data_IF_476328021081
#
_entry.id   IF_476328021081
#
_cell.length_a   1.000
_cell.length_b   1.000
_cell.length_c   1.000
_cell.angle_alpha   90.00
_cell.angle_beta   90.00
_cell.angle_gamma   90.00
#
_symmetry.space_group_name_H-M   'P 1'
#
loop_
_entity.id
_entity.type
_entity.pdbx_description
1 polymer ?
#
# COMPACT_ATOMS: atom_id res chain seq x y z
N UNK A 1 -54.33 37.94 13.26
CA UNK A 1 -54.01 37.93 14.33
C UNK A 1 -54.72 37.79 15.13
N UNK A 2 -53.96 36.81 16.45
CA UNK A 2 -54.09 36.53 17.71
C UNK A 2 -52.72 36.31 18.73
N UNK A 3 -53.26 36.82 20.09
CA UNK A 3 -52.70 37.51 20.48
C UNK A 3 -51.36 36.49 21.38
N UNK A 4 -50.22 36.82 22.03
CA UNK A 4 -49.04 37.10 22.56
C UNK A 4 -49.90 37.10 24.18
N UNK A 5 -49.64 35.70 24.84
CA UNK A 5 -49.60 35.95 26.16
C UNK A 5 -48.59 35.45 26.97
N UNK A 6 -47.82 36.11 28.22
CA UNK A 6 -46.00 36.36 28.92
C UNK A 6 -47.16 35.36 29.79
N UNK A 7 -46.63 34.99 30.90
CA UNK A 7 -46.80 34.58 32.07
C UNK A 7 -45.87 33.96 32.63
N UNK A 8 -45.46 34.35 33.79
CA UNK A 8 -43.98 34.45 34.67
C UNK A 8 -43.53 33.24 35.15
N UNK A 9 -42.04 33.42 35.52
CA UNK A 9 -41.43 32.48 36.47
C UNK A 9 -41.42 32.00 37.72
N UNK A 10 -41.76 30.32 38.28
CA UNK A 10 -41.47 30.36 39.52
C UNK A 10 -40.19 29.59 39.55
N UNK A 11 -39.41 29.85 39.91
CA UNK A 11 -38.41 28.50 41.32
C UNK A 11 -38.36 28.15 42.01
N UNK A 12 -38.47 26.71 41.48
CA UNK A 12 -38.97 25.70 43.08
C UNK A 12 -37.41 24.52 43.06
N UNK A 13 -36.59 24.62 43.22
CA UNK A 13 -35.56 23.44 43.77
C UNK A 13 -36.43 22.58 45.32
N UNK A 14 -36.69 21.16 45.09
CA UNK A 14 -35.85 20.50 45.88
C UNK A 14 -35.18 19.45 45.54
N UNK A 15 -34.15 19.05 46.20
CA UNK A 15 -33.63 17.70 46.70
C UNK A 15 -33.41 16.46 46.71
N UNK A 16 -31.84 15.71 46.49
CA UNK A 16 -31.33 14.25 45.86
C UNK A 16 -32.21 13.33 46.98
N UNK A 17 -32.36 11.87 46.51
CA UNK A 17 -32.60 10.84 46.87
C UNK A 17 -32.07 10.14 45.77
N UNK A 18 -30.99 9.11 45.77
CA UNK A 18 -30.92 7.90 46.20
C UNK A 18 -30.93 6.77 44.99
N UNK A 19 -29.89 6.08 44.27
CA UNK A 19 -29.81 4.82 43.37
C UNK A 19 -30.37 4.05 43.76
N UNK A 20 -31.01 3.28 42.58
CA UNK A 20 -30.86 2.13 42.08
C UNK A 20 -30.23 1.41 41.11
N UNK A 21 -29.94 0.03 40.85
CA UNK A 21 -28.92 -0.23 40.12
C UNK A 21 -29.00 -0.81 38.83
N UNK A 22 -28.02 -1.61 37.93
CA UNK A 22 -27.72 -2.42 36.63
C UNK A 22 -29.14 -2.92 35.95
N UNK A 23 -28.60 -1.85 35.05
CA UNK A 23 -29.32 -2.59 33.76
C UNK A 23 -27.97 -2.56 32.71
N UNK A 24 -27.72 -4.10 32.25
CA UNK A 24 -26.89 -4.63 31.58
C UNK A 24 -26.29 -4.16 30.08
N UNK A 25 -25.41 -3.70 30.16
CA UNK A 25 -24.88 -2.86 28.87
C UNK A 25 -23.92 -3.80 28.42
N UNK A 26 -23.79 -4.54 27.29
CA UNK A 26 -23.08 -5.41 26.49
C UNK A 26 -21.97 -4.03 26.21
N UNK A 27 -20.86 -4.30 26.07
CA UNK A 27 -20.38 -3.54 25.43
C UNK A 27 -20.02 -3.56 24.12
N UNK A 28 -20.24 -2.61 23.18
CA UNK A 28 -20.25 -2.10 22.07
C UNK A 28 -18.89 -2.04 21.81
N UNK A 29 -17.94 -3.09 21.12
CA UNK A 29 -16.40 -3.34 20.59
C UNK A 29 -16.42 -2.68 19.55
N UNK A 30 -16.71 -1.23 19.66
CA UNK A 30 -16.04 -0.73 18.10
C UNK A 30 -14.51 -1.08 18.69
N UNK A 31 -14.03 -1.86 18.05
CA UNK A 31 -12.51 -1.19 18.04
C UNK A 31 -11.54 0.30 17.50
N UNK A 32 -11.29 0.77 18.63
CA UNK A 32 -10.89 2.16 18.31
C UNK A 32 -9.62 2.20 17.50
N UNK A 33 -9.42 3.36 16.14
CA UNK A 33 -8.62 3.57 15.02
C UNK A 33 -7.65 2.67 15.76
N UNK A 34 -6.70 2.97 17.42
CA UNK A 34 -5.55 2.77 17.45
C UNK A 34 -5.05 1.42 17.55
N UNK A 35 -6.24 0.38 18.18
CA UNK A 35 -6.17 -1.11 17.93
C UNK A 35 -5.91 -1.57 16.53
N UNK A 36 -6.85 -1.39 15.33
CA UNK A 36 -6.78 -1.59 14.32
C UNK A 36 -5.42 -1.24 13.69
N UNK A 37 -4.48 -0.18 13.80
CA UNK A 37 -3.23 -0.13 13.47
C UNK A 37 -2.07 -0.98 14.17
N UNK A 38 -2.25 -1.35 15.41
CA UNK A 38 -1.66 -1.90 15.89
C UNK A 38 -1.72 -3.56 15.50
N UNK A 39 -3.30 -4.36 15.20
CA UNK A 39 -3.85 -5.11 14.32
C UNK A 39 -2.55 -5.27 13.10
N UNK A 40 -2.74 -4.64 11.92
CA UNK A 40 -2.32 -4.65 11.03
C UNK A 40 -0.48 -4.76 11.17
N UNK A 41 -0.61 -4.06 11.98
CA UNK A 41 1.32 -3.88 11.84
C UNK A 41 1.71 -5.51 11.89
N UNK A 42 1.25 -6.58 12.55
CA UNK A 42 1.80 -7.61 12.71
C UNK A 42 1.61 -8.26 11.40
N UNK A 43 0.71 -7.77 10.28
CA UNK A 43 1.51 -8.29 8.99
C UNK A 43 2.69 -7.79 8.10
N UNK A 44 3.14 -7.17 8.57
CA UNK A 44 4.16 -6.64 8.30
C UNK A 44 5.42 -7.65 8.25
N UNK A 45 6.03 -7.65 7.18
CA UNK A 45 7.08 -8.67 7.15
C UNK A 45 8.64 -8.26 7.61
N UNK A 46 9.45 -8.73 8.14
CA UNK A 46 11.48 -8.22 8.65
C UNK A 46 11.37 -7.17 7.81
N UNK A 47 11.25 -5.61 8.07
CA UNK A 47 12.22 -4.63 7.64
C UNK A 47 13.30 -4.57 7.69
N UNK A 48 14.00 -4.97 8.55
CA UNK A 48 15.66 -4.42 8.93
C UNK A 48 16.55 -5.63 7.57
N UNK A 49 15.96 -6.43 7.33
CA UNK A 49 16.83 -7.58 6.75
C UNK A 49 16.34 -7.27 5.19
N UNK A 50 15.22 -6.17 4.55
CA UNK A 50 15.05 -5.79 3.44
C UNK A 50 15.64 -4.68 3.49
N UNK A 51 16.01 -3.68 4.27
CA UNK A 51 16.75 -2.72 4.29
C UNK A 51 18.05 -2.94 4.06
N UNK A 52 18.72 -3.97 5.15
CA UNK A 52 20.27 -4.57 4.35
C UNK A 52 20.45 -4.59 3.37
N UNK A 53 19.78 -5.70 2.77
CA UNK A 53 19.41 -5.95 1.15
C UNK A 53 19.14 -5.20 0.06
N UNK A 54 18.48 -4.11 0.54
CA UNK A 54 18.89 -2.62 -0.36
C UNK A 54 19.85 -2.01 -0.46
N UNK A 55 20.45 -1.25 0.63
CA UNK A 55 22.14 -1.00 0.61
C UNK A 55 22.78 -1.69 -0.14
N UNK A 56 22.64 -3.08 0.38
CA UNK A 56 23.99 -3.53 -0.29
C UNK A 56 23.50 -3.49 -1.75
N UNK A 57 22.16 -3.19 -2.39
CA UNK A 57 22.61 -3.25 -4.18
C UNK A 57 22.74 -2.01 -4.64
N UNK A 58 22.42 -0.72 -3.51
CA UNK A 58 23.17 0.51 -3.80
C UNK A 58 24.48 0.80 -4.28
N UNK A 59 25.01 0.15 -3.24
CA UNK A 59 26.85 0.44 -3.19
C UNK A 59 27.28 -0.27 -4.46
N UNK A 60 26.54 -1.26 -4.57
CA UNK A 60 26.99 -2.33 -6.01
C UNK A 60 26.81 -1.34 -7.25
N UNK A 61 25.50 -0.66 -7.63
CA UNK A 61 25.37 -0.33 -7.94
C UNK A 61 26.14 1.32 -8.68
N UNK A 62 26.58 1.59 -7.79
CA UNK A 62 27.25 3.02 -7.62
C UNK A 62 28.86 2.69 -8.38
N UNK A 63 28.94 1.34 -8.53
CA UNK A 63 30.09 0.49 -8.93
C UNK A 63 30.72 0.26 -10.26
N UNK A 64 28.84 0.03 -10.59
CA UNK A 64 28.40 -0.53 -12.27
C UNK A 64 28.45 0.77 -13.18
N UNK A 65 28.94 0.18 -14.15
CA UNK A 65 28.52 1.68 -15.13
C UNK A 65 27.06 1.24 -16.05
N UNK A 66 27.00 2.66 -16.00
CA UNK A 66 24.89 2.74 -16.33
C UNK A 66 24.38 2.06 -17.34
N UNK A 67 24.57 0.42 -17.26
CA UNK A 67 24.69 -0.03 -18.75
C UNK A 67 23.56 -1.30 -19.34
N UNK A 68 22.59 -1.22 -17.77
CA UNK A 68 20.91 -1.91 -18.54
C UNK A 68 20.11 -1.11 -17.31
N UNK A 69 19.06 -0.88 -18.35
CA UNK A 69 17.75 -0.35 -17.55
C UNK A 69 17.27 -1.54 -16.72
N UNK A 70 17.57 -1.72 -15.37
CA UNK A 70 16.78 -2.82 -14.73
C UNK A 70 15.32 -2.63 -14.25
N UNK A 71 14.70 -4.03 -14.67
CA UNK A 71 13.14 -4.03 -14.33
C UNK A 71 12.64 -3.63 -13.15
N UNK A 72 11.86 -3.14 -13.13
CA UNK A 72 10.54 -3.15 -12.33
C UNK A 72 9.16 -3.27 -11.50
N UNK A 73 8.91 -4.20 -11.27
CA UNK A 73 7.63 -4.73 -10.96
C UNK A 73 6.72 -3.77 -9.72
N UNK A 74 5.10 -3.61 -10.10
CA UNK A 74 4.47 -3.01 -9.64
C UNK A 74 3.70 -3.79 -8.67
N UNK A 75 3.14 -4.23 -7.67
CA UNK A 75 1.88 -5.37 -6.98
C UNK A 75 1.25 -4.30 -6.30
N UNK A 76 -0.20 -4.07 -7.37
CA UNK A 76 -1.32 -3.63 -6.47
C UNK A 76 -2.59 -4.37 -5.93
N UNK A 77 -3.25 -4.48 -5.07
CA UNK A 77 -4.11 -5.26 -4.97
C UNK A 77 -5.29 -4.70 -3.83
N UNK A 78 -6.30 -5.82 -3.63
CA UNK A 78 -7.37 -5.22 -2.58
C UNK A 78 -6.33 -5.66 -1.30
N UNK A 79 -7.42 -5.44 -0.25
CA UNK A 79 -6.87 -5.63 1.10
C UNK A 79 -7.92 -6.91 1.52
N UNK A 80 -6.75 -7.89 2.14
CA UNK A 80 -6.94 -9.18 2.17
C UNK A 80 -6.26 -10.05 1.12
N UNK A 81 -5.90 -9.41 -0.25
CA UNK A 81 -5.28 -10.64 -0.89
C UNK A 81 -3.69 -10.30 -0.48
N UNK A 82 -3.03 -11.63 -1.21
CA UNK A 82 -2.27 -12.16 -0.60
C UNK A 82 -0.85 -11.89 -1.50
N UNK A 83 -0.82 -10.43 -2.14
CA UNK A 83 0.39 -9.94 -2.48
C UNK A 83 1.84 -10.50 -1.83
N UNK A 84 2.01 -10.05 -0.75
CA UNK A 84 3.30 -10.25 -0.15
C UNK A 84 3.85 -12.11 -0.46
N UNK A 85 3.45 -12.99 -0.33
CA UNK A 85 3.10 -13.93 -0.59
C UNK A 85 4.10 -14.44 -1.85
N UNK A 86 2.58 -13.98 -2.64
CA UNK A 86 3.66 -13.83 -4.24
C UNK A 86 4.50 -12.59 -4.36
N UNK A 87 5.02 -11.67 -3.96
CA UNK A 87 6.19 -11.02 -4.38
C UNK A 87 7.23 -11.87 -3.35
N UNK A 88 7.26 -12.58 -2.20
CA UNK A 88 8.51 -13.77 -2.36
C UNK A 88 8.61 -14.52 -3.09
N UNK A 89 7.69 -15.08 -3.39
CA UNK A 89 8.07 -16.19 -4.55
C UNK A 89 8.62 -15.56 -5.95
N UNK A 90 8.02 -14.65 -6.52
CA UNK A 90 8.08 -13.70 -7.56
C UNK A 90 10.12 -13.53 -7.30
N UNK A 91 10.61 -12.95 -6.01
CA UNK A 91 11.34 -12.73 -5.67
C UNK A 91 12.38 -13.57 -6.05
N UNK A 92 12.37 -14.80 -5.70
CA UNK A 92 12.89 -15.77 -5.98
C UNK A 92 13.33 -16.36 -7.35
N UNK A 93 11.99 -16.44 -7.96
CA UNK A 93 12.24 -16.32 -9.13
C UNK A 93 13.27 -15.21 -10.19
N UNK A 94 12.76 -14.34 -10.19
CA UNK A 94 13.35 -13.45 -10.30
C UNK A 94 15.03 -13.42 -10.09
N UNK A 95 15.01 -13.22 -8.95
CA UNK A 95 17.14 -13.83 -8.64
C UNK A 95 17.40 -15.15 -9.39
N UNK A 96 16.59 -16.00 -9.51
CA UNK A 96 17.22 -17.10 -10.15
C UNK A 96 17.39 -17.02 -12.02
N UNK A 97 16.44 -16.25 -12.29
CA UNK A 97 16.34 -16.09 -13.39
C UNK A 97 17.47 -14.96 -13.95
N UNK A 98 17.46 -13.81 -13.39
CA UNK A 98 18.58 -12.88 -13.75
C UNK A 98 19.94 -12.59 -12.80
N UNK A 99 20.06 -13.43 -11.83
CA UNK A 99 21.25 -13.11 -11.41
C UNK A 99 22.02 -12.28 -10.58
N UNK A 100 20.55 -11.53 -10.25
CA UNK A 100 21.01 -9.81 -9.59
C UNK A 100 19.77 -10.10 -8.49
N UNK A 101 20.34 -9.83 -7.71
CA UNK A 101 19.76 -9.39 -6.29
C UNK A 101 18.21 -8.52 -6.49
N UNK A 102 17.32 -8.82 -6.01
CA UNK A 102 15.69 -7.74 -5.60
C UNK A 102 15.55 -7.66 -4.68
N UNK A 103 14.59 -6.47 -4.65
CA UNK A 103 14.30 -6.14 -3.10
C UNK A 103 12.49 -5.94 -3.20
N UNK A 104 11.86 -6.41 -1.96
CA UNK A 104 10.50 -6.05 -1.91
C UNK A 104 10.10 -4.91 -1.02
N UNK A 105 9.62 -3.81 -1.70
CA UNK A 105 9.05 -2.64 -1.37
C UNK A 105 7.58 -2.64 -0.84
N UNK A 106 7.42 -2.58 0.28
CA UNK A 106 5.71 -2.30 0.77
C UNK A 106 5.74 -0.99 1.52
N UNK A 107 4.60 -0.92 1.57
CA UNK A 107 4.27 0.42 2.49
C UNK A 107 5.43 0.39 3.95
N UNK A 108 5.90 -0.45 4.59
CA UNK A 108 6.24 -0.52 5.96
C UNK A 108 7.71 0.02 5.57
N UNK A 109 8.43 -0.74 4.77
CA UNK A 109 9.89 -0.46 4.09
C UNK A 109 9.89 1.12 3.42
N UNK A 110 8.94 1.40 2.60
CA UNK A 110 9.09 2.56 2.16
C UNK A 110 8.68 4.04 3.03
N UNK A 111 8.25 3.82 3.91
CA UNK A 111 7.95 4.82 5.59
C UNK A 111 8.94 4.82 6.11
N UNK A 112 10.05 3.84 6.22
CA UNK A 112 11.10 3.46 7.08
C UNK A 112 12.20 4.19 6.57
N UNK A 113 12.21 4.10 5.08
CA UNK A 113 13.36 5.05 4.08
C UNK A 113 12.78 6.75 4.71
N UNK A 114 11.44 7.04 4.32
CA UNK A 114 11.07 8.03 3.92
C UNK A 114 11.72 8.95 5.07
N UNK A 115 11.42 8.28 6.60
CA UNK A 115 11.96 8.59 7.84
C UNK A 115 13.37 8.98 8.13
N UNK A 116 13.94 8.14 7.94
CA UNK A 116 15.12 8.64 7.98
C UNK A 116 15.76 9.28 6.84
N UNK A 117 16.39 10.19 8.07
CA UNK A 117 16.68 11.58 7.29
C UNK A 117 18.09 11.30 5.68
N UNK A 118 18.88 10.18 6.50
CA UNK A 118 20.56 9.64 6.26
C UNK A 118 19.78 9.07 4.89
N UNK A 119 18.83 7.87 4.68
CA UNK A 119 18.67 7.23 4.20
C UNK A 119 17.67 7.87 2.94
N UNK A 120 16.78 8.78 3.64
CA UNK A 120 16.49 9.34 2.37
C UNK A 120 16.98 10.42 1.73
N UNK A 121 18.15 11.20 2.31
CA UNK A 121 19.09 12.28 1.79
C UNK A 121 20.25 11.24 0.67
N UNK A 122 20.61 9.84 1.12
CA UNK A 122 21.31 9.13 -0.02
C UNK A 122 20.08 8.68 -1.27
N UNK A 123 18.81 8.63 -0.89
CA UNK A 123 17.67 8.63 -2.07
C UNK A 123 18.01 9.93 -2.76
N UNK A 124 17.96 11.12 -2.46
CA UNK A 124 17.18 11.80 -3.21
C UNK A 124 18.92 12.87 -3.47
N UNK A 125 20.00 12.35 -3.39
CA UNK A 125 21.35 13.17 -3.72
C UNK A 125 21.83 13.04 -5.05
N UNK A 126 21.28 11.94 -6.07
CA UNK A 126 21.31 11.51 -7.55
C UNK A 126 20.53 11.84 -8.21
N UNK A 127 19.76 12.57 -8.14
CA UNK A 127 18.44 13.00 -8.47
C UNK A 127 18.39 13.12 -9.80
N UNK A 128 19.26 13.30 -11.14
CA UNK A 128 18.95 14.31 -12.29
C UNK A 128 17.41 13.16 -12.83
N UNK A 129 17.43 12.01 -12.89
CA UNK A 129 16.53 11.17 -13.62
C UNK A 129 15.19 11.02 -13.03
N UNK A 130 15.54 11.19 -11.65
CA UNK A 130 14.10 10.76 -10.43
C UNK A 130 13.41 11.95 -10.77
N UNK A 131 14.31 13.10 -10.45
CA UNK A 131 13.23 14.83 -10.75
C UNK A 131 12.72 15.00 -12.05
N UNK A 132 13.73 14.66 -13.08
CA UNK A 132 12.83 14.62 -14.14
C UNK A 132 11.62 14.17 -14.40
N UNK A 133 11.17 12.63 -14.31
CA UNK A 133 10.88 11.65 -14.18
C UNK A 133 9.37 12.28 -13.36
N UNK A 134 9.53 12.74 -11.82
CA UNK A 134 8.82 13.13 -11.35
C UNK A 134 7.91 14.46 -11.65
N UNK A 135 8.71 15.58 -12.00
CA UNK A 135 8.29 16.48 -13.09
C UNK A 135 7.86 16.06 -14.47
N UNK A 136 7.83 15.19 -14.75
CA UNK A 136 6.86 14.47 -15.98
C UNK A 136 5.65 13.92 -15.85
N UNK A 137 5.27 13.31 -14.00
CA UNK A 137 4.45 12.99 -13.56
C UNK A 137 3.20 13.65 -13.06
N UNK A 138 3.88 15.08 -12.66
CA UNK A 138 3.37 16.27 -11.83
C UNK A 138 2.71 16.96 -13.23
N UNK A 139 3.61 16.97 -14.27
CA UNK A 139 2.65 17.14 -15.69
C UNK A 139 1.54 16.04 -16.30
N UNK A 140 1.35 15.24 -15.57
CA UNK A 140 0.69 14.28 -16.04
C UNK A 140 -0.45 13.84 -15.24
N UNK A 141 -0.04 14.29 -13.93
CA UNK A 141 -1.27 14.25 -12.67
C UNK A 141 -0.69 15.83 -11.89
N UNK A 142 -1.80 16.82 -12.79
CA UNK A 142 -1.75 18.17 -11.83
C UNK A 142 -2.06 18.15 -10.52
N UNK A 143 -3.13 17.56 -10.22
CA UNK A 143 -3.52 17.23 -8.85
C UNK A 143 -2.29 16.61 -7.86
N UNK A 144 -1.29 16.38 -8.23
CA UNK A 144 -0.36 15.22 -7.26
C UNK A 144 0.36 17.34 -6.04
N UNK A 145 0.27 18.25 -7.02
CA UNK A 145 1.01 19.48 -6.79
C UNK A 145 -0.05 19.96 -5.32
N UNK A 146 -0.92 19.58 -5.20
CA UNK A 146 -1.90 20.41 -4.15
C UNK A 146 -1.54 19.25 -2.95
N UNK A 147 -1.35 18.27 -3.46
CA UNK A 147 -0.82 17.09 -2.39
C UNK A 147 0.17 17.60 -1.28
N UNK A 148 0.05 17.13 0.15
CA UNK A 148 0.99 17.81 1.36
C UNK A 148 2.63 17.19 0.93
N UNK A 149 3.59 17.65 1.66
CA UNK A 149 5.02 17.57 0.95
C UNK A 149 5.25 16.02 1.78
N UNK A 150 4.76 15.24 2.69
CA UNK A 150 5.27 13.85 2.60
C UNK A 150 4.88 13.13 1.74
N UNK A 151 3.56 13.27 0.64
CA UNK A 151 3.25 12.59 -0.03
C UNK A 151 4.04 12.67 -1.60
N UNK A 152 4.14 14.03 -1.85
CA UNK A 152 5.15 14.38 -2.44
C UNK A 152 6.60 14.21 -2.41
N UNK A 153 7.77 13.77 -1.01
CA UNK A 153 8.41 13.33 -1.11
C UNK A 153 8.24 11.46 -1.20
N UNK A 154 7.33 10.80 -0.59
CA UNK A 154 7.31 9.29 -0.83
C UNK A 154 7.16 9.33 -2.05
N UNK A 155 6.54 9.53 -3.06
CA UNK A 155 6.51 9.92 -4.83
C UNK A 155 7.71 9.73 -5.31
N UNK A 156 8.65 10.61 -4.94
CA UNK A 156 9.94 10.98 -5.12
C UNK A 156 10.67 9.81 -4.69
N UNK A 157 10.41 9.36 -3.61
CA UNK A 157 11.03 7.67 -3.51
C UNK A 157 10.64 6.53 -4.08
N UNK A 158 9.32 6.72 -4.30
CA UNK A 158 8.80 5.45 -5.26
C UNK A 158 9.42 5.50 -6.78
N UNK A 159 9.46 6.89 -7.39
CA UNK A 159 9.85 6.87 -8.61
C UNK A 159 11.26 6.58 -8.43
N UNK A 160 12.35 6.91 -7.48
CA UNK A 160 13.41 6.62 -7.65
C UNK A 160 13.88 4.88 -7.31
N UNK A 161 13.32 4.48 -6.74
CA UNK A 161 13.44 2.88 -6.27
C UNK A 161 13.22 2.21 -7.65
N UNK A 162 12.12 3.09 -8.23
CA UNK A 162 11.64 2.70 -9.98
C UNK A 162 12.80 2.23 -10.92
N UNK A 163 13.48 3.67 -10.80
CA UNK A 163 14.26 3.95 -11.74
C UNK A 163 15.65 2.84 -11.48
N UNK A 164 15.72 2.78 -10.34
CA UNK A 164 17.39 2.31 -10.07
C UNK A 164 16.89 0.47 -10.42
N UNK A 165 15.51 0.25 -10.35
CA UNK A 165 14.96 -1.38 -10.96
C UNK A 165 15.73 -2.71 -9.72
N UNK A 166 15.48 -3.76 -10.01
CA UNK A 166 15.71 -5.02 -9.29
C UNK A 166 14.31 -4.65 -8.08
N UNK A 167 13.29 -3.88 -8.49
CA UNK A 167 12.55 -3.41 -6.76
C UNK A 167 11.25 -4.43 -7.77
N UNK A 168 10.46 -4.92 -6.60
CA UNK A 168 9.24 -5.16 -6.62
C UNK A 168 8.68 -4.23 -5.13
N UNK A 169 7.45 -3.60 -5.76
CA UNK A 169 6.55 -2.48 -5.12
C UNK A 169 5.20 -2.89 -4.66
N UNK A 170 5.29 -3.00 -3.51
CA UNK A 170 3.93 -3.53 -3.36
C UNK A 170 2.89 -2.17 -2.70
N UNK A 171 2.50 -1.66 -3.70
CA UNK A 171 1.36 -0.67 -3.59
C UNK A 171 1.40 0.87 -3.46
N UNK A 172 0.67 1.59 -2.91
CA UNK A 172 0.92 3.10 -2.58
C UNK A 172 0.64 3.61 -3.76
N UNK A 173 0.22 3.17 -4.61
CA UNK A 173 0.07 4.11 -6.20
C UNK A 173 1.13 3.98 -7.14
N UNK A 174 2.18 3.12 -6.63
CA UNK A 174 3.36 2.63 -7.49
C UNK A 174 2.74 2.15 -8.77
N UNK A 175 1.72 1.73 -9.01
CA UNK A 175 1.71 1.72 -10.30
C UNK A 175 1.24 2.65 -11.71
N UNK A 176 0.30 3.45 -10.54
CA UNK A 176 -0.10 4.74 -10.88
C UNK A 176 1.42 5.77 -11.36
N UNK A 177 2.02 6.06 -10.17
CA UNK A 177 3.06 7.21 -9.83
C UNK A 177 4.42 6.56 -10.81
N UNK A 178 4.36 5.19 -11.41
CA UNK A 178 5.53 4.60 -12.14
C UNK A 178 5.14 4.49 -13.78
N UNK A 179 3.87 4.69 -14.29
CA UNK A 179 3.30 4.82 -15.95
C UNK A 179 4.20 4.49 -16.65
N UNK A 180 4.42 6.17 -16.79
CA UNK A 180 5.27 6.47 -17.57
C UNK A 180 6.65 5.79 -18.10
N UNK A 181 7.49 5.05 -16.97
CA UNK A 181 8.76 4.81 -17.08
C UNK A 181 8.57 3.25 -17.87
N UNK A 182 9.47 3.06 -18.99
CA UNK A 182 9.40 2.35 -19.67
C UNK A 182 9.43 0.98 -19.28
N UNK A 183 10.18 0.86 -18.39
CA UNK A 183 11.06 -0.76 -17.47
C UNK A 183 10.11 -1.16 -16.57
N UNK A 184 9.23 -0.63 -15.82
CA UNK A 184 8.26 -1.07 -15.14
C UNK A 184 6.27 -1.55 -15.55
N UNK A 185 6.96 -3.18 -14.63
CA UNK A 185 5.40 -4.11 -15.31
C UNK A 185 4.71 -4.22 -13.95
N UNK A 186 3.59 -3.85 -13.91
CA UNK A 186 2.31 -3.68 -13.57
C UNK A 186 1.16 -4.67 -13.40
N UNK A 187 0.90 -4.71 -12.27
CA UNK A 187 0.24 -6.19 -11.94
C UNK A 187 -0.91 -5.72 -10.88
N UNK A 188 -1.92 -6.60 -10.96
CA UNK A 188 -3.08 -6.59 -9.79
C UNK A 188 -3.55 -7.64 -9.66
N UNK A 189 -3.23 -7.71 -7.61
CA UNK A 189 -4.49 -8.93 -7.14
C UNK A 189 -5.46 -8.61 -6.95
N UNK A 190 -6.48 -9.44 -7.43
CA UNK A 190 -8.18 -8.82 -6.83
C UNK A 190 -8.48 -10.53 -6.30
N UNK A 191 -9.85 -10.75 -5.33
CA UNK A 191 -10.62 -12.33 -4.87
C UNK A 191 -11.93 -11.79 -4.75
N UNK A 192 -12.57 -12.74 -4.88
CA UNK A 192 -13.67 -12.58 -4.05
C UNK A 192 -13.65 -12.36 -2.10
N UNK A 193 -14.83 -11.13 -1.88
CA UNK A 193 -14.65 -10.83 -0.73
C UNK A 193 -14.14 -11.75 0.57
N UNK A 194 -15.03 -12.89 0.54
CA UNK A 194 -15.27 -13.84 1.76
C UNK A 194 -13.51 -14.63 1.34
N UNK A 195 -12.78 -14.95 0.16
CA UNK A 195 -11.45 -15.45 0.37
C UNK A 195 -10.76 -14.33 1.03
N UNK A 196 -10.57 -12.65 0.83
CA UNK A 196 -10.08 -11.90 1.41
C UNK A 196 -10.29 -11.81 2.85
N UNK A 197 -11.74 -11.99 2.93
CA UNK A 197 -12.22 -12.26 4.82
C UNK A 197 -11.40 -12.99 5.82
N UNK A 198 -10.96 -14.92 4.92
CA UNK A 198 -10.64 -16.04 5.41
C UNK A 198 -9.46 -15.75 5.37
N UNK A 199 -8.73 -15.12 4.64
CA UNK A 199 -7.10 -14.53 4.36
C UNK A 199 -6.60 -13.80 5.77
N UNK A 200 -7.44 -12.49 5.64
CA UNK A 200 -7.37 -11.89 7.05
C UNK A 200 -7.47 -12.42 8.20
N UNK A 201 -8.54 -13.27 8.54
CA UNK A 201 -8.90 -14.26 9.31
C UNK A 201 -8.02 -15.25 10.01
N UNK A 202 -7.15 -16.08 8.69
CA UNK A 202 -5.66 -17.04 9.29
C UNK A 202 -4.79 -15.98 9.80
N UNK A 203 -4.21 -15.03 9.42
CA UNK A 203 -3.29 -14.37 9.49
C UNK A 203 -2.91 -13.67 10.72
N UNK A 204 -4.54 -13.25 11.01
CA UNK A 204 -4.26 -12.17 12.45
C UNK A 204 -5.12 -13.28 13.66
N UNK A 205 -5.40 -14.42 13.06
CA UNK A 205 -6.19 -15.04 14.30
C UNK A 205 -7.25 -14.74 15.20
N UNK A 206 -8.20 -13.78 13.95
CA UNK A 206 -9.52 -12.95 15.02
C UNK A 206 -10.31 -13.57 14.70
N UNK A 207 -11.92 -12.97 14.44
CA UNK A 207 -12.75 -13.93 14.18
C UNK A 207 -13.63 -13.22 12.71
N UNK A 208 -14.23 -13.85 12.47
CA UNK A 208 -15.05 -13.83 11.28
C UNK A 208 -15.35 -12.67 10.74
N UNK A 209 -16.11 -12.18 11.84
CA UNK A 209 -16.84 -10.62 12.04
C UNK A 209 -15.70 -9.65 11.99
N UNK A 210 -14.63 -9.79 12.83
CA UNK A 210 -13.83 -8.77 12.95
C UNK A 210 -12.52 -8.58 11.60
N UNK A 211 -12.49 -9.75 10.62
CA UNK A 211 -11.99 -9.56 9.75
C UNK A 211 -12.79 -9.34 8.56
N UNK A 212 -14.30 -9.24 8.57
CA UNK A 212 -15.42 -8.74 7.81
C UNK A 212 -15.16 -7.23 7.62
N UNK A 213 -15.06 -6.77 9.15
CA UNK A 213 -15.07 -5.48 9.40
C UNK A 213 -13.86 -4.88 8.94
N UNK A 214 -12.19 -5.46 9.37
CA UNK A 214 -11.53 -5.24 8.97
C UNK A 214 -11.21 -5.12 7.24
N UNK A 215 -11.51 -5.57 6.72
CA UNK A 215 -11.55 -5.88 5.47
C UNK A 215 -11.94 -4.95 4.58
N UNK A 216 -13.16 -4.63 4.76
CA UNK A 216 -14.51 -3.69 4.23
C UNK A 216 -13.62 -1.99 4.88
N UNK A 217 -13.17 -1.95 5.54
CA UNK A 217 -12.79 -0.37 6.05
C UNK A 217 -11.31 -0.10 5.43
N UNK A 218 -10.81 -0.95 5.68
CA UNK A 218 -8.97 -0.71 5.14
C UNK A 218 -9.49 -0.79 3.65
N UNK A 219 -10.00 -1.07 2.69
CA UNK A 219 -10.20 -2.06 1.30
C UNK A 219 -10.94 0.34 0.79
N UNK A 220 -12.15 0.46 1.48
CA UNK A 220 -12.60 1.85 1.55
C UNK A 220 -11.64 3.22 1.74
N UNK A 221 -10.45 2.62 2.44
CA UNK A 221 -9.40 3.44 2.88
C UNK A 221 -8.35 3.64 1.97
N UNK A 222 -7.78 2.45 1.41
CA UNK A 222 -7.04 2.30 0.03
C UNK A 222 -7.86 3.12 -1.24
N UNK A 223 -8.77 3.18 -1.61
CA UNK A 223 -9.33 3.46 -2.70
C UNK A 223 -9.75 5.09 -2.43
N UNK A 224 -10.24 5.26 -1.39
CA UNK A 224 -10.21 6.71 -0.71
C UNK A 224 -8.57 7.79 -0.90
N UNK A 225 -7.56 6.70 -0.56
CA UNK A 225 -6.53 7.21 -0.37
C UNK A 225 -6.16 7.87 -1.65
N UNK A 226 -5.89 6.76 -3.27
CA UNK A 226 -5.41 6.53 -4.30
C UNK A 226 -6.29 7.85 -4.80
N UNK A 227 -7.61 7.63 -4.70
CA UNK A 227 -8.87 8.46 -5.50
C UNK A 227 -8.77 9.67 -5.36
N UNK A 228 -8.42 10.13 -4.15
CA UNK A 228 -8.44 11.72 -3.59
C UNK A 228 -6.95 12.10 -4.29
N UNK A 229 -6.15 11.20 -4.37
CA UNK A 229 -4.70 11.44 -4.76
C UNK A 229 -4.75 11.61 -5.93
N UNK A 230 -5.05 10.61 -6.98
CA UNK A 230 -5.15 11.00 -8.44
C UNK A 230 -5.98 10.77 -9.19
N UNK A 231 -7.14 11.21 -8.93
CA UNK A 231 -8.11 11.44 -9.16
C UNK A 231 -8.75 10.27 -10.61
N UNK A 232 -8.16 9.46 -10.20
CA UNK A 232 -8.47 8.20 -10.76
C UNK A 232 -8.62 6.41 -9.97
N UNK A 233 -9.59 5.98 -10.37
CA UNK A 233 -9.69 4.33 -9.82
C UNK A 233 -8.74 3.58 -10.17
N UNK A 234 -8.28 3.04 -9.04
CA UNK A 234 -7.07 1.91 -9.04
C UNK A 234 -7.78 0.80 -9.75
N UNK A 235 -8.77 0.43 -9.75
CA UNK A 235 -9.46 -0.67 -10.28
C UNK A 235 -9.36 -0.37 -11.48
N UNK A 236 -8.83 0.44 -11.91
CA UNK A 236 -9.17 0.35 -13.49
C UNK A 236 -7.59 -0.43 -14.03
N UNK A 237 -8.14 -0.93 -14.91
CA UNK A 237 -7.42 -2.36 -15.77
C UNK A 237 -6.41 -1.64 -16.74
N UNK A 238 -6.51 -0.50 -17.79
CA UNK A 238 -5.57 0.11 -18.35
C UNK A 238 -4.50 0.57 -17.45
N UNK A 239 -4.69 0.68 -15.93
CA UNK A 239 -2.90 0.45 -15.47
C UNK A 239 -1.89 -0.50 -15.35
N UNK A 240 -2.94 -1.84 -15.46
CA UNK A 240 -1.98 -3.23 -15.45
C UNK A 240 -1.56 -3.70 -16.50
N UNK A 241 -0.73 -4.64 -16.64
CA UNK A 241 -0.39 -5.25 -17.45
C UNK A 241 -1.47 -6.97 -17.61
N UNK A 242 -1.38 -6.81 -16.47
CA UNK A 242 -2.33 -8.29 -15.76
C UNK A 242 -3.28 -7.86 -14.54
N UNK A 243 -4.74 -8.70 -14.47
CA UNK A 243 -4.89 -8.62 -13.11
C UNK A 243 -4.97 -10.27 -12.86
N UNK A 244 -4.96 -10.55 -11.59
CA UNK A 244 -5.19 -12.14 -11.56
C UNK A 244 -5.54 -12.16 -10.32
N UNK A 245 -6.88 -13.10 -10.28
CA UNK A 245 -7.80 -13.28 -9.24
C UNK A 245 -6.87 -14.68 -8.54
N UNK A 246 -6.59 -13.90 -7.16
CA UNK A 246 -5.73 -14.79 -6.03
C UNK A 246 -6.44 -16.34 -5.81
N UNK A 247 -8.41 -16.34 -5.87
CA UNK A 247 -8.86 -17.10 -4.90
C UNK A 247 -8.73 -17.93 -6.08
N UNK A 248 -8.47 -17.94 -7.78
CA UNK A 248 -8.52 -18.83 -8.71
C UNK A 248 -6.97 -19.43 -8.99
N UNK A 249 -6.11 -18.73 -8.40
CA UNK A 249 -4.59 -18.56 -9.48
C UNK A 249 -3.84 -18.64 -7.88
N UNK A 250 -3.32 -19.38 -7.21
CA UNK A 250 -1.85 -19.61 -6.45
C UNK A 250 -0.83 -18.83 -6.90
N UNK A 251 -0.12 -18.42 -5.79
CA UNK A 251 0.60 -17.46 -5.94
C UNK A 251 1.63 -17.85 -6.60
N UNK A 252 2.18 -18.88 -6.53
CA UNK A 252 3.63 -19.91 -7.55
C UNK A 252 3.32 -19.60 -9.07
N UNK A 253 1.87 -19.71 -9.58
CA UNK A 253 1.44 -19.61 -10.74
C UNK A 253 1.04 -18.28 -10.87
N UNK A 254 0.58 -17.70 -10.45
CA UNK A 254 1.13 -15.84 -10.76
C UNK A 254 1.88 -15.62 -11.07
N UNK A 255 3.21 -15.83 -10.02
CA UNK A 255 4.77 -15.45 -10.13
C UNK A 255 5.52 -15.97 -11.62
N UNK A 256 4.75 -17.20 -11.99
CA UNK A 256 5.12 -17.41 -13.11
C UNK A 256 4.77 -17.13 -14.49
N UNK A 257 3.44 -16.77 -14.80
CA UNK A 257 2.65 -16.07 -15.45
C UNK A 257 3.30 -14.26 -15.15
N UNK A 258 3.60 -13.92 -14.51
CA UNK A 258 4.20 -12.47 -14.63
C UNK A 258 5.91 -12.95 -15.15
N UNK A 259 6.26 -13.56 -14.56
CA UNK A 259 7.90 -13.78 -15.84
C UNK A 259 8.02 -13.82 -16.82
N UNK A 260 6.76 -14.87 -17.17
CA UNK A 260 6.51 -15.03 -18.79
C UNK A 260 5.56 -13.78 -19.61
N UNK A 261 5.29 -12.81 -19.02
CA UNK A 261 4.71 -11.18 -19.40
C UNK A 261 6.06 -10.56 -19.05
N UNK A 262 7.32 -10.74 -18.70
CA UNK A 262 8.37 -10.05 -18.87
C UNK A 262 9.44 -10.08 -20.07
N UNK A 263 9.60 -11.36 -19.62
CA UNK A 263 10.81 -11.81 -20.42
C UNK A 263 10.87 -13.00 -21.71
N UNK A 264 9.05 -12.98 -22.00
CA UNK A 264 8.51 -14.08 -23.06
C UNK A 264 9.03 -15.31 -22.13
N UNK A 265 8.07 -16.87 -23.30
CA UNK A 265 8.79 -17.86 -23.31
C UNK A 265 10.00 -18.03 -23.79
N UNK A 266 10.92 -18.37 -23.10
CA UNK A 266 11.95 -19.41 -23.89
C UNK A 266 11.50 -20.48 -25.04
N UNK A 267 11.91 -19.89 -26.26
CA UNK A 267 11.55 -21.46 -27.01
C UNK A 267 12.63 -22.35 -26.05
N UNK A 268 12.10 -23.22 -25.88
CA UNK A 268 12.79 -24.35 -25.59
C UNK A 268 13.53 -24.91 -26.92
#
# INVERSE_FOLDING_TARGET
MKKISFCSLKVCYPRRVGSIPTGSGRPNGGFGKGGQTMLTDKLIPDIDRRLTTWLTIQEKLKKDPPLKQRPTITLSREFGAEAYPLAEILQDLLQRKTGETWTIFDKALIERVSKESSLSEHFLTNLGDASKAFDALLTMLPNMRTHGDAYQIMARHIIRIALDGNAIIIGRGGAVLTQHLPHCYHFRLEAPFEFRVKSIQRRLGISEKEAKALVQENQKVRERFIENLLNTSIADIRYYHAVFNNAKSEARVIAQSILALMFGEESA
#
